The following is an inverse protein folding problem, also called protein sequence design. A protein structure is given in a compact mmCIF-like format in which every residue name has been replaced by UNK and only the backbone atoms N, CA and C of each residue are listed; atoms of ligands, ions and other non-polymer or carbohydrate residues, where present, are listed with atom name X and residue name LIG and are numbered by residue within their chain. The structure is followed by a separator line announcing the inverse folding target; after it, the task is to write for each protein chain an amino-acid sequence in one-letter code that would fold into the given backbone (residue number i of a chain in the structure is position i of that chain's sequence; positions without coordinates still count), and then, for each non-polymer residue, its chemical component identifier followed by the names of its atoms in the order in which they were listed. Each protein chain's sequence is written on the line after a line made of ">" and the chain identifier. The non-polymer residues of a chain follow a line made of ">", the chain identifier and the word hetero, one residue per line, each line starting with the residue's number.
data_IF_311106699167
#
_entry.id   IF_311106699167
#
_cell.length_a   1.000
_cell.length_b   1.000
_cell.length_c   1.000
_cell.angle_alpha   90.00
_cell.angle_beta   90.00
_cell.angle_gamma   90.00
#
_symmetry.space_group_name_H-M   'P 1'
#
loop_
_entity.id
_entity.type
_entity.pdbx_description
1 polymer ?
#
# COMPACT_ATOMS: atom_id res chain seq x y z
N UNK A 1 52.39 -69.01 -11.44
CA UNK A 1 53.31 -67.44 -11.86
C UNK A 1 52.04 -66.98 -12.90
N UNK A 2 51.19 -65.76 -12.40
CA UNK A 2 50.46 -65.36 -13.10
C UNK A 2 50.71 -63.95 -12.28
N UNK A 3 50.71 -63.04 -13.08
CA UNK A 3 50.54 -61.16 -12.67
C UNK A 3 49.09 -60.91 -12.33
N UNK A 4 48.77 -60.33 -11.20
CA UNK A 4 48.32 -58.62 -11.15
C UNK A 4 46.82 -58.67 -12.07
N UNK A 5 46.20 -57.57 -11.16
CA UNK A 5 44.92 -57.08 -11.10
C UNK A 5 44.07 -56.68 -10.00
N UNK A 6 45.07 -55.51 -9.34
CA UNK A 6 44.06 -54.77 -8.14
C UNK A 6 43.14 -54.21 -8.48
N UNK A 7 41.97 -54.24 -8.61
CA UNK A 7 40.69 -53.24 -8.76
C UNK A 7 40.49 -52.27 -7.48
N UNK A 8 40.85 -51.31 -8.16
CA UNK A 8 40.68 -50.30 -7.09
C UNK A 8 39.04 -49.74 -6.90
N UNK A 9 38.01 -49.89 -6.20
CA UNK A 9 36.86 -49.69 -6.15
C UNK A 9 36.73 -47.75 -5.76
N UNK A 10 36.79 -47.00 -7.18
CA UNK A 10 36.80 -45.54 -6.79
C UNK A 10 35.14 -45.49 -6.86
N UNK A 11 35.05 -45.66 -5.37
CA UNK A 11 33.40 -44.96 -4.79
C UNK A 11 32.94 -43.26 -5.38
N UNK A 12 32.92 -43.26 -6.59
CA UNK A 12 32.21 -41.59 -6.88
C UNK A 12 30.46 -41.61 -6.08
N UNK A 13 31.54 -40.54 -4.90
CA UNK A 13 30.10 -39.93 -4.35
C UNK A 13 29.63 -38.95 -5.35
N UNK A 14 28.45 -39.33 -6.18
CA UNK A 14 27.58 -38.23 -6.57
C UNK A 14 27.18 -37.63 -5.28
N UNK A 15 27.84 -36.54 -5.21
CA UNK A 15 27.08 -35.33 -4.52
C UNK A 15 26.11 -35.06 -5.40
N UNK A 16 24.68 -35.57 -5.33
CA UNK A 16 23.67 -34.68 -6.42
C UNK A 16 23.57 -33.66 -5.40
N UNK A 17 23.90 -32.62 -5.89
CA UNK A 17 23.41 -31.04 -5.83
C UNK A 17 21.43 -31.46 -6.03
N UNK A 18 20.66 -31.66 -5.01
CA UNK A 18 19.20 -31.28 -5.25
C UNK A 18 19.11 -30.19 -5.28
N UNK A 19 19.46 -29.42 -6.54
CA UNK A 19 18.60 -28.24 -6.59
C UNK A 19 17.26 -28.55 -6.70
N UNK A 20 16.95 -28.22 -5.28
CA UNK A 20 14.96 -28.28 -5.08
C UNK A 20 14.45 -27.29 -6.52
N UNK A 21 14.08 -27.96 -7.34
CA UNK A 21 13.62 -27.62 -8.18
C UNK A 21 12.02 -26.58 -8.00
N UNK A 22 12.20 -25.53 -7.71
CA UNK A 22 11.28 -24.81 -7.22
C UNK A 22 10.25 -24.54 -8.28
N UNK A 23 9.11 -25.81 -7.52
CA UNK A 23 7.93 -25.34 -9.08
C UNK A 23 7.12 -24.91 -8.62
N UNK A 24 7.79 -23.72 -8.24
CA UNK A 24 6.08 -22.62 -8.35
C UNK A 24 5.86 -22.23 -9.81
N UNK A 25 4.77 -21.92 -10.18
CA UNK A 25 4.20 -21.67 -11.38
C UNK A 25 4.34 -20.20 -11.12
N UNK A 26 4.71 -19.13 -12.15
CA UNK A 26 4.50 -18.26 -12.58
C UNK A 26 3.86 -17.59 -12.26
N UNK A 27 3.75 -16.32 -11.71
CA UNK A 27 2.55 -15.41 -11.26
C UNK A 27 2.55 -14.20 -12.35
N UNK A 28 1.26 -14.05 -12.84
CA UNK A 28 1.50 -13.02 -13.76
C UNK A 28 1.01 -11.79 -13.06
N UNK A 29 0.76 -11.44 -11.81
CA UNK A 29 0.48 -10.49 -11.28
C UNK A 29 1.54 -10.15 -10.19
N UNK A 30 2.01 -8.95 -9.63
CA UNK A 30 2.52 -8.66 -8.84
C UNK A 30 1.47 -8.30 -7.29
N UNK A 31 0.59 -7.70 -7.77
CA UNK A 31 -0.18 -7.21 -6.44
C UNK A 31 -0.84 -8.34 -6.23
N UNK A 32 -1.41 -9.58 -5.05
CA UNK A 32 -2.27 -10.46 -5.20
C UNK A 32 -3.71 -10.29 -4.15
N UNK A 33 -3.64 -8.84 -3.56
CA UNK A 33 -5.17 -8.38 -3.00
C UNK A 33 -5.14 -7.34 -3.32
N UNK A 34 -6.27 -6.51 -4.11
CA UNK A 34 -6.29 -5.23 -4.31
C UNK A 34 -7.76 -5.27 -3.24
N UNK A 35 -7.62 -4.59 -2.17
CA UNK A 35 -8.51 -3.66 -1.03
C UNK A 35 -9.80 -2.73 -1.67
N UNK A 36 -10.97 -2.91 -1.59
CA UNK A 36 -12.03 -2.08 -1.45
C UNK A 36 -12.40 -2.15 -0.26
N UNK A 37 -13.18 -0.99 0.04
CA UNK A 37 -14.39 -0.91 0.71
C UNK A 37 -14.80 0.90 1.12
N UNK A 38 -15.05 1.09 2.45
CA UNK A 38 -15.28 2.49 3.04
C UNK A 38 -14.33 2.81 3.68
N UNK A 39 -13.36 3.88 3.50
CA UNK A 39 -12.56 4.39 3.95
C UNK A 39 -13.47 5.21 5.30
N UNK A 40 -12.06 4.81 6.67
CA UNK A 40 -12.37 5.34 7.92
C UNK A 40 -11.17 6.25 7.64
N UNK A 41 -11.53 7.32 9.38
CA UNK A 41 -10.36 7.79 9.93
C UNK A 41 -10.30 7.54 11.07
N UNK A 42 -8.92 7.20 11.69
CA UNK A 42 -8.62 7.55 12.69
C UNK A 42 -7.56 8.72 13.21
N UNK A 43 -8.04 8.67 14.52
CA UNK A 43 -6.44 9.95 14.83
C UNK A 43 -5.18 9.08 15.54
N UNK A 44 -4.17 9.32 15.05
CA UNK A 44 -3.23 9.19 15.51
C UNK A 44 -2.63 9.31 17.43
N UNK A 45 -2.38 8.00 17.77
CA UNK A 45 -2.33 8.15 19.40
C UNK A 45 -1.60 9.30 19.91
N UNK A 46 -0.10 9.65 19.07
CA UNK A 46 0.08 10.52 19.74
C UNK A 46 -0.69 11.61 18.84
N UNK A 47 -1.77 11.98 18.42
CA UNK A 47 -2.37 12.98 17.94
C UNK A 47 -1.67 14.11 16.44
N UNK A 48 -0.42 13.29 15.74
CA UNK A 48 0.16 14.42 15.20
C UNK A 48 -0.78 14.02 13.69
N UNK A 49 -1.37 13.58 13.49
CA UNK A 49 -2.45 13.15 12.70
C UNK A 49 -3.28 12.40 12.27
N UNK A 50 -3.48 11.29 11.34
CA UNK A 50 -4.97 10.42 11.40
C UNK A 50 -4.02 9.34 10.46
N UNK A 51 -4.59 8.15 10.56
CA UNK A 51 -4.65 6.70 9.81
C UNK A 51 -5.88 6.59 8.81
N UNK A 52 -6.08 6.91 7.51
CA UNK A 52 -6.51 6.38 6.54
C UNK A 52 -6.74 4.77 6.76
N UNK A 53 -7.74 4.31 6.83
CA UNK A 53 -8.38 2.83 6.87
C UNK A 53 -9.25 2.94 6.08
N UNK A 54 -9.87 1.37 5.87
CA UNK A 54 -10.97 0.65 5.53
C UNK A 54 -11.47 -0.15 6.61
N UNK A 55 -12.67 0.36 6.65
CA UNK A 55 -13.82 -0.47 7.74
C UNK A 55 -13.91 -2.10 7.31
N UNK A 56 -13.93 -2.50 8.51
CA UNK A 56 -13.67 -4.13 8.41
C UNK A 56 -15.09 -4.81 7.50
N UNK A 57 -16.31 -3.82 8.32
CA UNK A 57 -17.46 -3.55 7.47
C UNK A 57 -17.76 -2.84 6.51
N UNK A 58 -17.47 -3.96 5.28
CA UNK A 58 -17.27 -3.74 4.16
C UNK A 58 -16.24 -4.16 2.92
N UNK A 59 -14.98 -4.28 3.98
CA UNK A 59 -13.47 -4.63 3.41
C UNK A 59 -13.96 -5.69 2.46
N UNK A 60 -13.58 -5.77 1.28
CA UNK A 60 -13.36 -6.31 0.24
C UNK A 60 -12.18 -6.66 -0.24
N UNK A 61 -11.68 -7.78 -0.03
CA UNK A 61 -10.00 -8.56 -0.99
C UNK A 61 -10.74 -9.00 -2.30
N UNK A 62 -10.06 -8.55 -3.05
CA UNK A 62 -9.91 -9.04 -4.76
C UNK A 62 -9.09 -9.43 -5.18
N UNK A 63 -9.04 -10.64 -5.27
CA UNK A 63 -8.09 -11.61 -4.82
C UNK A 63 -7.03 -11.87 -6.76
N UNK A 64 -5.90 -12.28 -6.76
CA UNK A 64 -5.09 -12.20 -8.31
C UNK A 64 -5.64 -13.82 -8.88
N UNK A 65 -5.59 -13.96 -9.98
CA UNK A 65 -6.17 -15.03 -10.33
C UNK A 65 -5.42 -16.30 -10.05
N UNK A 66 -4.05 -15.94 -9.41
CA UNK A 66 -2.74 -16.43 -9.80
C UNK A 66 -3.04 -17.05 -8.53
N UNK A 67 -4.06 -17.03 -7.28
CA UNK A 67 -4.36 -17.51 -6.19
C UNK A 67 -5.41 -18.73 -6.70
N UNK A 68 -4.80 -19.77 -6.40
CA UNK A 68 -5.58 -21.21 -6.94
C UNK A 68 -7.20 -21.23 -6.04
N UNK A 69 -7.01 -20.48 -4.71
CA UNK A 69 -8.44 -20.70 -4.20
C UNK A 69 -9.56 -19.10 -4.68
N UNK A 70 -8.92 -18.28 -5.11
CA UNK A 70 -10.39 -17.45 -5.32
C UNK A 70 -11.17 -17.27 -6.72
N UNK A 71 -11.00 -18.57 -6.53
CA UNK A 71 -12.51 -18.66 -7.71
C UNK A 71 -12.54 -17.59 -8.91
N UNK A 72 -13.19 -17.65 -9.57
CA UNK A 72 -13.90 -16.90 -10.95
C UNK A 72 -14.57 -15.50 -10.80
N UNK A 73 -15.09 -15.44 -9.64
CA UNK A 73 -16.06 -14.13 -9.00
C UNK A 73 -15.18 -12.82 -9.15
N UNK A 74 -14.10 -13.15 -8.48
CA UNK A 74 -13.15 -12.21 -8.23
C UNK A 74 -12.38 -11.29 -9.19
N UNK A 75 -12.11 -12.32 -10.50
CA UNK A 75 -11.20 -12.20 -11.78
C UNK A 75 -11.54 -11.18 -12.30
N UNK A 76 -12.58 -10.87 -12.86
CA UNK A 76 -13.15 -9.95 -13.63
C UNK A 76 -12.71 -8.14 -12.91
N UNK A 77 -12.84 -8.29 -11.66
CA UNK A 77 -12.94 -6.94 -10.99
C UNK A 77 -11.28 -6.72 -10.94
N UNK A 78 -10.78 -7.86 -10.43
CA UNK A 78 -9.12 -8.12 -10.28
C UNK A 78 -8.56 -7.42 -11.50
N UNK A 79 -8.96 -8.09 -13.01
CA UNK A 79 -8.38 -7.59 -14.45
C UNK A 79 -8.15 -6.53 -14.33
N UNK A 80 -9.69 -6.12 -14.22
CA UNK A 80 -9.76 -4.76 -14.23
C UNK A 80 -8.79 -3.86 -13.32
N UNK A 81 -8.60 -3.78 -12.31
CA UNK A 81 -7.88 -3.09 -11.37
C UNK A 81 -6.25 -3.07 -11.90
N UNK A 82 -5.62 -4.37 -12.06
CA UNK A 82 -4.54 -4.92 -12.27
C UNK A 82 -3.91 -4.63 -13.81
N UNK A 83 -5.15 -4.20 -15.03
CA UNK A 83 -5.19 -3.79 -16.33
C UNK A 83 -4.55 -1.96 -16.12
N UNK A 84 -5.44 -1.63 -15.51
CA UNK A 84 -5.58 0.05 -15.04
C UNK A 84 -4.33 0.63 -14.17
N UNK A 85 -3.59 -0.27 -13.57
CA UNK A 85 -2.13 -0.12 -12.43
C UNK A 85 -0.89 -1.32 -13.63
N UNK A 86 -1.24 -1.37 -14.77
CA UNK A 86 -0.19 -2.18 -15.53
C UNK A 86 0.13 -3.39 -15.27
N UNK A 87 -0.19 -3.57 -13.88
CA UNK A 87 0.23 -4.83 -13.35
C UNK A 87 0.04 -6.50 -14.10
N UNK A 88 0.08 -6.50 -14.97
CA UNK A 88 -0.28 -7.37 -16.17
C UNK A 88 0.78 -8.64 -16.04
N UNK A 89 1.99 -7.91 -16.15
CA UNK A 89 2.74 -8.82 -16.74
C UNK A 89 4.00 -9.23 -15.65
N UNK A 90 3.75 -9.75 -14.70
CA UNK A 90 5.57 -9.56 -13.55
C UNK A 90 5.69 -10.87 -14.08
N UNK A 91 5.04 -12.43 -14.03
CA UNK A 91 5.64 -13.39 -15.08
C UNK A 91 6.85 -13.80 -14.08
N UNK A 92 7.04 -14.30 -12.91
CA UNK A 92 8.06 -14.78 -11.53
C UNK A 92 7.36 -15.70 -11.14
N UNK A 93 8.26 -16.30 -10.24
CA UNK A 93 8.05 -17.58 -9.21
C UNK A 93 7.38 -16.71 -8.30
N UNK A 94 6.15 -16.95 -7.60
CA UNK A 94 5.90 -16.65 -6.45
C UNK A 94 7.00 -17.14 -5.23
N UNK A 95 7.34 -15.97 -4.61
CA UNK A 95 8.08 -16.53 -3.61
C UNK A 95 7.25 -16.52 -2.09
N UNK A 96 7.91 -16.79 -1.39
CA UNK A 96 7.18 -17.15 0.29
C UNK A 96 6.19 -15.90 0.53
N UNK A 97 6.51 -14.54 0.28
CA UNK A 97 5.79 -13.61 1.14
C UNK A 97 4.76 -12.99 -0.18
N UNK A 98 4.56 -13.13 -1.03
CA UNK A 98 3.54 -12.46 -2.00
C UNK A 98 2.74 -13.06 -1.45
N UNK A 99 1.76 -13.71 -0.82
CA UNK A 99 0.68 -13.44 -0.66
C UNK A 99 0.18 -12.52 0.83
N UNK A 100 1.47 -11.72 1.06
CA UNK A 100 1.04 -10.84 2.06
C UNK A 100 0.93 -9.78 1.89
N UNK A 101 0.93 -9.14 0.73
CA UNK A 101 0.83 -8.31 0.22
C UNK A 101 0.00 -7.11 -0.15
N UNK A 102 -0.52 -5.97 -0.31
CA UNK A 102 -2.03 -5.51 -0.10
C UNK A 102 -1.99 -4.22 -1.12
N UNK A 103 -2.90 -3.97 -2.02
CA UNK A 103 -2.80 -2.59 -2.40
C UNK A 103 -4.36 -1.89 -2.28
N UNK A 104 -4.54 -1.05 -1.82
CA UNK A 104 -5.69 0.15 -2.40
C UNK A 104 -5.97 -0.14 -3.93
N UNK A 105 -7.26 -0.28 -3.91
CA UNK A 105 -7.90 -0.71 -5.22
C UNK A 105 -8.24 0.92 -6.06
N UNK A 106 -8.15 1.69 -5.17
CA UNK A 106 -8.29 2.83 -5.51
C UNK A 106 -7.15 3.37 -5.85
N UNK A 107 -6.63 4.45 -7.10
CA UNK A 107 -5.93 5.22 -7.12
C UNK A 107 -6.40 7.15 -6.58
N UNK A 108 -5.57 8.06 -6.43
CA UNK A 108 -6.20 8.63 -6.35
C UNK A 108 -6.07 9.85 -6.49
N UNK A 109 -6.73 10.74 -7.07
CA UNK A 109 -6.42 11.94 -8.02
C UNK A 109 -5.82 13.15 -7.13
N UNK A 110 -6.88 13.26 -5.96
CA UNK A 110 -6.70 14.77 -5.28
C UNK A 110 -7.05 14.19 -3.64
N UNK A 111 -6.35 14.78 -2.47
CA UNK A 111 -7.03 14.38 -1.25
C UNK A 111 -7.13 15.92 -0.66
N UNK A 112 -8.40 16.60 0.08
CA UNK A 112 -8.45 17.89 0.85
C UNK A 112 -8.80 17.62 2.37
N UNK A 113 -8.46 18.44 2.98
CA UNK A 113 -8.97 18.13 4.56
C UNK A 113 -9.49 19.42 4.65
N UNK A 114 -10.40 19.58 5.77
CA UNK A 114 -11.30 20.79 6.14
C UNK A 114 -11.77 20.12 7.80
N UNK A 115 -11.58 21.47 8.45
CA UNK A 115 -12.47 21.11 9.67
C UNK A 115 -13.35 22.07 9.86
N UNK A 116 -14.33 21.63 10.52
CA UNK A 116 -15.44 22.29 11.12
C UNK A 116 -15.34 23.49 12.21
N UNK A 117 -14.29 23.89 12.36
CA UNK A 117 -13.47 25.12 13.14
C UNK A 117 -12.09 25.83 12.22
N UNK A 118 -12.41 26.93 13.05
CA UNK A 118 -11.34 28.11 12.99
C UNK A 118 -9.86 27.42 12.93
N UNK A 119 -9.24 27.17 12.46
CA UNK A 119 -7.52 26.85 13.23
C UNK A 119 -6.79 28.02 13.20
N UNK A 120 -6.60 28.79 11.96
CA UNK A 120 -5.57 29.83 12.23
C UNK A 120 -6.50 31.17 11.00
N UNK A 121 -5.90 32.66 10.98
CA UNK A 121 -6.58 33.49 10.18
C UNK A 121 -6.40 33.20 8.72
N UNK A 122 -5.78 32.53 8.30
CA UNK A 122 -5.35 31.93 6.70
C UNK A 122 -6.39 30.29 6.64
N UNK A 123 -6.99 29.91 7.54
CA UNK A 123 -7.70 28.38 7.23
C UNK A 123 -8.90 28.87 8.53
N UNK A 124 -9.99 29.30 8.24
CA UNK A 124 -11.63 29.71 8.96
C UNK A 124 -11.84 28.27 8.71
N UNK A 125 -13.00 28.25 9.51
CA UNK A 125 -13.70 26.92 9.74
C UNK A 125 -14.18 26.34 7.95
N UNK A 126 -14.10 25.49 7.61
CA UNK A 126 -14.67 24.94 6.03
C UNK A 126 -13.53 25.01 5.75
N UNK A 127 -12.30 25.79 5.52
CA UNK A 127 -11.64 26.06 4.68
C UNK A 127 -10.71 24.50 4.59
N UNK A 128 -9.96 24.41 3.11
CA UNK A 128 -8.91 23.73 2.90
C UNK A 128 -7.98 23.82 3.74
N UNK A 129 -7.07 22.49 4.57
CA UNK A 129 -5.49 22.70 5.28
C UNK A 129 -4.97 22.21 4.79
N UNK A 130 -5.11 22.21 3.03
CA UNK A 130 -3.76 20.98 2.17
C UNK A 130 -2.34 21.57 2.03
N UNK A 131 -1.99 23.27 2.55
CA UNK A 131 -0.90 23.59 2.72
C UNK A 131 0.07 22.81 3.88
N UNK A 132 -1.13 22.57 5.15
CA UNK A 132 -0.35 22.67 6.26
C UNK A 132 -0.95 21.51 6.81
N UNK A 133 -0.71 20.09 5.81
CA UNK A 133 -0.83 18.66 5.74
C UNK A 133 -0.22 18.27 4.96
N UNK A 134 0.54 17.24 5.85
CA UNK A 134 1.19 16.49 4.66
C UNK A 134 1.00 14.59 4.86
N UNK A 135 0.39 14.19 3.47
CA UNK A 135 0.14 12.60 3.24
C UNK A 135 1.61 11.94 2.92
N UNK A 136 1.57 10.68 3.58
CA UNK A 136 3.05 9.39 3.83
C UNK A 136 2.11 8.60 3.04
N UNK A 137 2.40 7.50 2.10
CA UNK A 137 2.32 6.06 1.90
C UNK A 137 3.34 5.95 1.60
N UNK A 138 3.09 4.20 1.79
CA UNK A 138 4.09 3.06 0.54
C UNK A 138 3.20 3.43 -0.88
N UNK A 139 4.20 2.81 -2.06
CA UNK A 139 3.14 2.39 -3.29
C UNK A 139 4.21 1.69 -4.08
N UNK A 140 3.65 0.97 -4.85
CA UNK A 140 3.83 -0.16 -5.59
C UNK A 140 4.48 0.09 -7.01
N UNK A 141 3.70 1.48 -7.14
CA UNK A 141 3.58 2.03 -8.33
C UNK A 141 4.32 2.25 -9.45
N UNK A 142 6.02 2.68 -8.90
CA UNK A 142 7.05 2.67 -9.02
C UNK A 142 7.47 1.51 -9.99
N UNK A 143 7.66 0.04 -8.65
CA UNK A 143 8.24 -0.88 -9.35
C UNK A 143 7.46 -1.36 -10.09
N UNK A 144 6.03 -1.56 -10.44
CA UNK A 144 5.63 -2.01 -11.48
C UNK A 144 5.15 -1.21 -12.84
N UNK A 145 5.60 -0.15 -12.79
CA UNK A 145 5.43 0.91 -13.96
C UNK A 145 7.00 1.09 -14.58
N UNK A 146 7.90 0.54 -13.89
CA UNK A 146 9.15 0.39 -14.44
C UNK A 146 9.32 -1.34 -14.62
N UNK A 147 8.42 -2.21 -14.94
CA UNK A 147 8.63 -3.22 -15.21
C UNK A 147 9.14 -4.19 -14.45
N UNK A 148 8.85 -4.12 -13.22
CA UNK A 148 9.22 -4.85 -11.89
C UNK A 148 10.74 -4.83 -11.68
N UNK A 149 11.19 -3.57 -12.10
CA UNK A 149 12.50 -3.68 -11.73
C UNK A 149 12.91 -2.66 -10.49
N UNK A 150 14.10 -2.37 -9.73
CA UNK A 150 14.76 -1.97 -8.62
C UNK A 150 13.94 -1.91 -7.69
N UNK A 151 13.26 -0.95 -6.68
CA UNK A 151 12.83 -1.29 -4.93
C UNK A 151 11.64 -1.76 -5.42
N UNK A 152 11.01 -2.34 -4.65
CA UNK A 152 9.30 -3.15 -4.95
C UNK A 152 8.72 -2.00 -4.61
N UNK A 153 8.75 -1.31 -3.45
CA UNK A 153 8.21 0.19 -2.91
C UNK A 153 9.19 1.22 -2.92
N UNK A 154 8.16 2.27 -3.35
CA UNK A 154 8.29 3.96 -3.12
C UNK A 154 7.44 4.63 -1.93
N UNK A 155 8.62 5.57 -1.12
CA UNK A 155 7.66 6.62 -0.46
C UNK A 155 6.52 7.49 -1.25
N UNK A 156 5.13 7.58 -0.92
CA UNK A 156 4.82 8.48 -1.21
C UNK A 156 4.55 9.75 -0.09
N UNK A 157 5.51 10.80 0.05
CA UNK A 157 5.39 12.00 0.90
C UNK A 157 5.03 13.30 0.11
N UNK A 158 4.20 14.18 0.48
CA UNK A 158 4.01 15.55 0.37
C UNK A 158 3.03 16.35 0.84
N UNK A 159 3.22 17.72 0.79
CA UNK A 159 1.61 18.18 1.34
C UNK A 159 0.55 18.08 0.17
N UNK A 160 -0.40 17.89 0.72
CA UNK A 160 -1.26 17.65 0.31
C UNK A 160 -1.78 18.19 -1.12
N UNK A 161 -1.66 19.47 -0.85
CA UNK A 161 -1.89 20.71 -1.69
C UNK A 161 -0.83 20.60 -2.84
N UNK A 162 0.32 19.68 -2.98
CA UNK A 162 1.59 19.62 -4.07
C UNK A 162 1.69 17.97 -4.45
N UNK A 163 1.01 17.35 -4.41
CA UNK A 163 0.78 15.93 -4.63
C UNK A 163 -0.22 15.74 -5.89
N UNK A 164 0.30 15.03 -6.67
CA UNK A 164 -0.78 14.64 -8.31
C UNK A 164 -0.71 13.10 -7.95
N UNK A 165 -1.98 12.61 -9.03
CA UNK A 165 -2.56 11.64 -9.14
C UNK A 165 -0.98 10.48 -9.52
N UNK A 166 -0.80 10.93 -10.24
CA UNK A 166 0.92 10.17 -10.65
C UNK A 166 1.95 9.64 -9.32
N UNK A 167 1.38 10.28 -8.74
CA UNK A 167 1.77 10.08 -7.20
C UNK A 167 1.31 9.08 -6.04
N UNK A 168 -0.37 8.49 -6.41
CA UNK A 168 -0.90 8.43 -5.09
C UNK A 168 -1.71 7.08 -5.98
N UNK A 169 -0.62 6.43 -6.37
CA UNK A 169 -1.21 4.72 -7.45
C UNK A 169 -0.93 3.53 -6.50
N UNK A 170 -1.71 2.44 -6.39
CA UNK A 170 -0.60 1.35 -6.07
C UNK A 170 -0.64 1.74 -4.91
N UNK A 171 -1.46 2.14 -3.62
CA UNK A 171 -0.86 2.47 -2.46
C UNK A 171 -1.02 0.97 -1.91
N UNK A 172 -0.28 0.70 -0.88
CA UNK A 172 0.28 -0.28 -0.17
C UNK A 172 -1.32 -0.09 1.12
N UNK A 173 -1.41 -1.27 1.80
CA UNK A 173 -2.36 -1.17 2.54
C UNK A 173 -1.95 -2.65 3.45
N UNK A 174 -0.44 -2.76 4.22
CA UNK A 174 -0.43 -3.79 4.67
C UNK A 174 -0.88 -3.85 6.07
N UNK A 175 -2.08 -5.07 6.66
CA UNK A 175 -2.89 -5.51 7.72
C UNK A 175 -2.51 -6.02 8.96
N UNK A 176 -1.26 -6.24 9.09
CA UNK A 176 -0.38 -7.03 10.18
C UNK A 176 0.56 -6.11 10.04
N UNK A 177 1.03 -5.89 11.28
CA UNK A 177 1.48 -6.52 12.81
C UNK A 177 1.93 -5.38 13.90
N UNK A 178 2.04 -4.47 13.50
CA UNK A 178 2.39 -3.10 14.75
C UNK A 178 1.94 -1.71 14.38
N UNK A 179 1.06 -1.63 14.05
CA UNK A 179 1.37 0.01 13.19
C UNK A 179 1.96 0.34 11.83
N UNK A 180 1.01 -0.39 10.85
CA UNK A 180 1.49 -0.67 9.51
C UNK A 180 1.73 0.23 9.09
N UNK A 181 2.40 0.53 7.39
CA UNK A 181 2.83 0.95 6.63
C UNK A 181 1.39 1.60 5.44
N UNK A 182 0.08 2.01 6.32
CA UNK A 182 -0.63 2.36 6.43
C UNK A 182 -1.24 4.23 6.06
N UNK A 183 -1.75 4.21 5.09
CA UNK A 183 -1.30 5.88 4.33
C UNK A 183 -1.76 6.85 5.27
N UNK A 184 -1.15 7.91 5.60
CA UNK A 184 -1.17 8.90 7.20
C UNK A 184 -1.26 10.37 6.47
N UNK A 185 -2.50 10.93 7.22
CA UNK A 185 -2.28 12.51 6.77
C UNK A 185 -1.48 13.23 8.12
N UNK A 186 -0.54 14.15 8.48
CA UNK A 186 0.21 14.30 9.44
C UNK A 186 -0.11 16.07 9.41
N UNK A 187 -0.01 16.39 10.76
CA UNK A 187 -0.36 17.99 10.92
C UNK A 187 1.23 18.98 10.89
N UNK A 188 1.38 19.29 9.69
CA UNK A 188 2.54 20.54 9.82
C UNK A 188 2.38 21.22 10.54
N UNK A 189 1.19 21.89 10.99
CA UNK A 189 0.64 22.72 12.05
C UNK A 189 -0.40 22.52 12.92
N UNK A 190 -0.06 23.33 14.09
CA UNK A 190 -1.36 22.85 14.88
C UNK A 190 -2.23 24.17 14.93
N UNK A 191 -3.66 24.18 14.94
CA UNK A 191 -4.76 25.02 15.09
C UNK A 191 -4.15 26.08 16.75
N UNK A 192 -4.63 27.30 16.53
CA UNK A 192 -4.49 28.45 17.17
C UNK A 192 -5.20 27.96 19.05
N UNK A 193 -5.86 26.85 18.90
CA UNK A 193 -6.34 26.59 19.90
C UNK A 193 -6.44 25.03 20.39
N UNK A 194 -6.48 24.25 21.53
CA UNK A 194 -5.93 23.13 21.74
C UNK A 194 -7.58 22.71 22.38
N UNK A 195 -8.28 22.53 21.32
CA UNK A 195 -9.59 22.17 21.40
C UNK A 195 -9.42 20.85 20.69
N UNK A 196 -10.86 19.98 20.71
CA UNK A 196 -11.82 19.00 19.73
C UNK A 196 -11.99 19.44 18.34
N UNK A 197 -11.66 19.05 16.75
CA UNK A 197 -11.60 19.39 15.51
C UNK A 197 -12.42 18.40 14.84
N UNK A 198 -13.38 18.37 14.23
CA UNK A 198 -13.97 17.53 13.30
C UNK A 198 -13.27 17.68 12.05
N UNK A 199 -12.60 16.44 11.54
CA UNK A 199 -11.58 16.82 10.39
C UNK A 199 -12.13 16.07 9.25
N UNK A 200 -12.80 16.59 8.15
CA UNK A 200 -13.09 15.85 6.76
C UNK A 200 -12.10 15.55 5.78
N UNK A 201 -11.81 14.46 5.66
CA UNK A 201 -10.48 14.27 4.40
C UNK A 201 -11.48 13.81 3.30
N UNK A 202 -11.49 14.52 2.46
CA UNK A 202 -12.20 14.37 0.78
C UNK A 202 -10.99 13.77 -0.13
N UNK A 203 -11.15 12.25 -0.74
CA UNK A 203 -10.46 11.81 -1.75
C UNK A 203 -11.71 11.51 -2.45
N UNK A 204 -10.53 12.08 -3.76
CA UNK A 204 -11.12 11.76 -4.85
C UNK A 204 -10.21 11.15 -5.80
N UNK A 205 -11.04 9.97 -6.44
CA UNK A 205 -10.31 9.03 -6.92
C UNK A 205 -10.23 9.36 -8.29
N UNK A 206 -9.22 8.37 -9.42
CA UNK A 206 -9.07 8.62 -10.77
C UNK A 206 -10.13 8.24 -11.72
N UNK A 207 -11.34 7.69 -11.03
CA UNK A 207 -12.41 6.95 -11.70
C UNK A 207 -13.62 8.12 -11.12
N UNK A 208 -13.33 9.17 -10.22
CA UNK A 208 -13.94 10.13 -10.25
C UNK A 208 -15.18 9.48 -8.95
N UNK A 209 -14.93 8.93 -8.23
CA UNK A 209 -15.41 8.14 -7.18
C UNK A 209 -14.99 9.50 -5.96
N UNK A 210 -15.85 10.02 -4.90
CA UNK A 210 -15.85 10.78 -3.55
C UNK A 210 -16.04 9.92 -2.84
N UNK A 211 -14.90 10.04 -1.67
CA UNK A 211 -15.09 9.44 -0.40
C UNK A 211 -14.81 10.76 0.93
N UNK A 212 -15.53 11.20 2.25
CA UNK A 212 -15.54 12.00 2.99
C UNK A 212 -15.47 11.36 4.73
N UNK A 213 -14.32 10.31 4.54
CA UNK A 213 -14.73 9.82 6.26
C UNK A 213 -14.04 10.97 7.05
N UNK A 214 -14.29 10.64 8.01
CA UNK A 214 -14.36 12.04 9.10
C UNK A 214 -13.56 11.52 10.57
N UNK A 215 -12.71 12.51 11.24
CA UNK A 215 -12.40 12.08 12.74
C UNK A 215 -12.53 13.38 13.70
N UNK A 216 -12.94 13.24 14.98
CA UNK A 216 -12.69 14.26 15.54
C UNK A 216 -12.10 13.78 16.95
N UNK A 217 -10.94 14.64 16.48
CA UNK A 217 -9.20 14.83 17.33
C UNK A 217 -8.90 16.12 17.70
N UNK A 218 -8.02 16.32 19.10
CA UNK A 218 -7.40 17.25 19.08
C UNK A 218 -6.25 17.49 18.88
N UNK A 219 -5.93 18.31 17.36
CA UNK A 219 -4.33 18.18 16.61
C UNK A 219 -3.48 18.76 17.39
N UNK A 220 -1.96 17.61 17.18
CA UNK A 220 -1.04 18.28 17.42
C UNK A 220 0.13 18.75 16.18
N UNK A 221 1.09 19.21 16.48
CA UNK A 221 2.07 19.41 15.15
C UNK A 221 3.03 18.07 15.17
N UNK A 222 2.71 17.34 13.94
CA UNK A 222 4.03 16.50 13.67
C UNK A 222 5.50 17.03 13.70
N UNK A 223 6.51 16.23 14.10
CA UNK A 223 7.67 16.84 13.95
C UNK A 223 8.44 15.40 13.15
N UNK A 224 9.04 15.91 11.93
CA UNK A 224 9.14 15.49 11.31
C UNK A 224 11.11 14.81 11.61
N UNK A 225 11.68 15.59 12.52
CA UNK A 225 13.05 15.36 13.43
C UNK A 225 13.11 14.14 14.54
N UNK A 226 11.72 13.88 14.53
CA UNK A 226 11.76 12.93 15.87
C UNK A 226 11.01 11.65 15.43
N UNK A 227 11.09 11.22 14.00
CA UNK A 227 10.68 9.90 13.36
C UNK A 227 12.30 9.21 12.86
#
# INVERSE_FOLDING_TARGET
>A
MKKIGFLLLCTGFFLSCNKEQDNTLPIQHFIPYYLEGTYTLDALEDRTGMVLSIAEEGLKRVPSPDIQTAGDQARERYLQIAERNGDMTYNRPAYYEWPNRYALADNFQSLSVTSDKYWDADHPAGTPLDDIMEFCAWSYAQFIHSQYSGNEYNSVRGRLDQLNADQMQILDYELYIYLPDLPKIRFLRAPSTEEPHTLTLTITTTDGKVHTPTVTCIPKPYDPETE
#
